data_IF_316430821023
#
_entry.id   IF_316430821023
#
_cell.length_a   1.000
_cell.length_b   1.000
_cell.length_c   1.000
_cell.angle_alpha   90.00
_cell.angle_beta   90.00
_cell.angle_gamma   90.00
#
_symmetry.space_group_name_H-M   'P 1'
#
loop_
_entity.id
_entity.type
_entity.pdbx_description
1 polymer ?
#
# COMPACT_ATOMS: atom_id res chain seq x y z
N UNK A 1 -4.06 -13.59 -4.25
CA UNK A 1 -4.78 -13.96 -5.26
C UNK A 1 -6.53 -14.42 -4.48
N UNK A 2 -6.38 -15.22 -3.74
CA UNK A 2 -7.67 -15.04 -2.83
C UNK A 2 -8.21 -14.26 -1.70
N UNK A 3 -7.59 -13.44 -1.24
CA UNK A 3 -7.57 -12.36 -0.07
C UNK A 3 -6.84 -10.85 -0.62
N UNK A 4 -5.60 -11.35 -1.48
CA UNK A 4 -5.36 -9.97 -1.99
C UNK A 4 -6.37 -9.07 -2.90
N UNK A 5 -6.92 -10.05 -4.07
CA UNK A 5 -7.34 -9.59 -4.91
C UNK A 5 -9.28 -9.01 -4.74
N UNK A 6 -9.76 -8.45 -5.14
CA UNK A 6 -11.18 -8.15 -4.70
C UNK A 6 -12.30 -9.28 -5.21
N UNK A 7 -11.77 -10.25 -6.55
CA UNK A 7 -11.80 -11.26 -7.36
C UNK A 7 -10.81 -11.85 -6.58
N UNK A 8 -11.44 -13.24 -6.75
CA UNK A 8 -9.98 -14.32 -6.51
C UNK A 8 -9.66 -14.61 -8.15
N UNK A 9 -8.36 -14.58 -8.01
CA UNK A 9 -7.24 -14.23 -9.13
C UNK A 9 -6.34 -15.51 -9.35
N UNK A 10 -6.44 -16.66 -10.40
CA UNK A 10 -5.50 -17.32 -9.81
C UNK A 10 -4.73 -17.48 -10.17
N UNK A 11 -3.64 -16.87 -11.39
CA UNK A 11 -2.57 -16.30 -11.77
C UNK A 11 -1.80 -15.35 -10.31
N UNK A 12 -2.05 -14.78 -9.98
CA UNK A 12 -2.22 -14.42 -8.95
C UNK A 12 -1.37 -15.54 -7.71
N UNK A 13 -2.89 -16.34 -7.05
CA UNK A 13 -2.75 -17.39 -6.46
C UNK A 13 -1.50 -17.89 -6.96
N UNK A 14 -1.30 -18.38 -8.47
CA UNK A 14 0.19 -19.81 -8.42
C UNK A 14 1.48 -19.06 -8.80
N UNK A 15 1.43 -17.32 -8.60
CA UNK A 15 2.74 -16.71 -8.69
C UNK A 15 3.24 -16.75 -7.05
N UNK A 16 1.97 -16.37 -5.72
CA UNK A 16 2.29 -16.91 -4.38
C UNK A 16 2.75 -18.04 -3.81
N UNK A 17 1.83 -19.22 -4.71
CA UNK A 17 1.99 -20.61 -4.14
C UNK A 17 3.30 -21.70 -4.89
N UNK A 18 4.13 -20.41 -5.49
CA UNK A 18 5.34 -21.21 -6.27
C UNK A 18 6.57 -21.44 -5.24
N UNK A 19 7.07 -22.52 -4.59
CA UNK A 19 7.27 -22.84 -3.30
C UNK A 19 8.52 -21.97 -2.80
N UNK A 20 9.44 -22.00 -3.79
CA UNK A 20 10.38 -20.87 -3.92
C UNK A 20 10.39 -19.22 -2.80
N UNK A 21 9.24 -19.12 -3.92
CA UNK A 21 8.81 -18.20 -3.55
C UNK A 21 7.82 -17.92 -2.04
N UNK A 22 7.10 -18.83 -2.01
CA UNK A 22 6.05 -18.91 -0.67
C UNK A 22 7.07 -19.12 0.52
N UNK A 23 8.19 -19.98 0.39
CA UNK A 23 9.17 -20.11 1.63
C UNK A 23 9.79 -18.96 1.88
N UNK A 24 10.42 -18.40 0.95
CA UNK A 24 10.86 -16.86 0.93
C UNK A 24 10.15 -15.91 1.86
N UNK A 25 9.31 -15.61 1.37
CA UNK A 25 8.20 -14.76 1.36
C UNK A 25 7.47 -14.85 3.08
N UNK A 26 7.46 -16.05 3.21
CA UNK A 26 6.42 -16.78 4.65
C UNK A 26 8.06 -17.02 5.77
N UNK A 27 9.26 -16.79 5.09
CA UNK A 27 10.06 -17.03 6.40
C UNK A 27 10.66 -15.38 6.34
N UNK A 28 10.70 -14.49 6.30
CA UNK A 28 11.19 -13.10 5.77
C UNK A 28 9.59 -12.49 6.67
N UNK A 29 8.54 -12.79 6.31
CA UNK A 29 7.60 -12.05 6.70
C UNK A 29 7.05 -12.49 8.40
N UNK A 30 7.20 -13.34 8.53
CA UNK A 30 7.13 -14.62 9.69
C UNK A 30 8.07 -13.38 11.00
N UNK A 31 9.64 -13.48 10.06
CA UNK A 31 10.74 -13.10 11.09
C UNK A 31 10.17 -11.53 11.27
N UNK A 32 9.89 -10.53 10.49
CA UNK A 32 9.17 -9.33 10.79
C UNK A 32 8.18 -9.19 11.56
N UNK A 33 7.34 -10.18 11.53
CA UNK A 33 5.84 -9.94 12.07
C UNK A 33 6.02 -10.53 13.65
N UNK A 34 7.11 -11.63 14.40
CA UNK A 34 7.28 -11.45 15.35
C UNK A 34 8.26 -10.82 16.14
N UNK A 35 8.92 -10.30 15.47
CA UNK A 35 9.82 -9.00 16.06
C UNK A 35 8.79 -7.52 15.88
N UNK A 36 7.90 -7.65 15.84
CA UNK A 36 7.10 -6.25 15.16
C UNK A 36 7.56 -5.37 14.84
N UNK A 37 8.26 -5.81 13.48
CA UNK A 37 8.81 -5.01 12.40
C UNK A 37 9.79 -4.45 12.92
N UNK A 38 10.41 -4.76 14.43
CA UNK A 38 11.47 -3.61 15.25
C UNK A 38 11.18 -2.24 15.10
N UNK A 39 9.84 -1.84 15.24
CA UNK A 39 9.01 -0.67 15.75
C UNK A 39 8.04 -0.75 16.50
N UNK A 40 8.17 0.81 16.91
CA UNK A 40 7.63 0.92 18.50
C UNK A 40 5.93 0.81 18.09
N UNK A 41 4.90 0.30 19.05
CA UNK A 41 3.53 0.99 18.89
C UNK A 41 3.36 2.41 18.22
N UNK A 42 2.56 2.55 16.76
CA UNK A 42 2.29 3.63 15.97
C UNK A 42 3.51 4.43 15.57
N UNK A 43 5.00 3.84 15.94
CA UNK A 43 5.83 4.68 15.74
C UNK A 43 5.91 5.38 14.24
N UNK A 44 5.06 4.77 13.23
CA UNK A 44 5.02 5.74 12.06
C UNK A 44 3.76 6.77 11.78
N UNK A 45 2.97 6.80 12.50
CA UNK A 45 2.01 7.41 12.55
C UNK A 45 2.07 8.50 13.45
N UNK A 46 3.38 8.79 14.65
CA UNK A 46 3.69 9.43 15.53
C UNK A 46 5.15 9.97 15.24
N UNK A 47 5.21 9.50 13.62
CA UNK A 47 6.74 10.33 13.42
C UNK A 47 6.36 10.83 12.11
N UNK A 48 4.98 11.02 11.20
CA UNK A 48 4.17 11.72 10.24
C UNK A 48 5.12 13.23 10.08
N UNK A 49 5.22 13.93 10.93
CA UNK A 49 5.81 15.33 11.25
C UNK A 49 7.29 15.68 9.79
N UNK A 50 7.82 14.05 10.08
CA UNK A 50 9.13 13.62 8.77
C UNK A 50 9.10 13.56 7.71
N UNK A 51 7.67 13.65 7.33
CA UNK A 51 7.36 13.81 5.98
C UNK A 51 6.70 14.44 5.22
N UNK A 52 6.73 16.21 6.28
CA UNK A 52 6.08 17.24 5.77
C UNK A 52 6.67 18.06 5.08
N UNK A 53 6.16 18.70 3.85
CA UNK A 53 6.74 18.79 2.71
C UNK A 53 7.11 18.27 1.94
N UNK A 54 6.88 16.73 1.68
CA UNK A 54 7.47 15.66 0.43
C UNK A 54 5.63 15.72 0.09
N UNK A 55 5.81 15.53 -1.04
CA UNK A 55 4.76 14.91 -1.91
C UNK A 55 4.19 14.25 -2.46
N UNK A 56 2.76 13.57 -2.02
CA UNK A 56 2.25 11.96 -1.95
C UNK A 56 0.92 12.20 -1.79
N UNK A 57 0.83 10.69 -2.16
CA UNK A 57 -0.09 10.18 -2.47
C UNK A 57 -0.27 9.07 -1.91
N UNK A 58 -1.68 8.74 -1.37
CA UNK A 58 -1.81 7.19 -0.91
C UNK A 58 -3.15 6.28 -1.43
N UNK A 59 -2.40 5.31 -1.85
CA UNK A 59 -3.37 4.44 -3.26
C UNK A 59 -4.14 3.33 -1.81
N UNK A 60 -5.42 3.51 -1.86
CA UNK A 60 -5.69 2.39 -1.12
C UNK A 60 -7.15 1.05 -1.98
N UNK A 61 -6.96 0.21 -1.38
CA UNK A 61 -8.18 -0.68 -2.09
C UNK A 61 -9.26 -0.46 -1.03
N UNK A 62 -10.87 -0.01 -0.81
CA UNK A 62 -11.91 -0.38 -0.33
C UNK A 62 -11.99 -2.21 0.20
N UNK A 63 -11.45 -2.88 -0.03
CA UNK A 63 -12.03 -4.48 -0.16
C UNK A 63 -10.43 -4.95 0.67
N UNK A 64 -9.65 -3.98 0.62
CA UNK A 64 -8.17 -4.75 1.23
C UNK A 64 -8.49 -5.31 2.44
N UNK A 65 -8.15 -6.84 2.66
CA UNK A 65 -8.04 -7.51 3.35
C UNK A 65 -7.17 -8.07 4.19
N UNK A 66 -5.76 -7.49 3.60
CA UNK A 66 -4.44 -7.68 3.84
C UNK A 66 -4.02 -6.58 4.77
N UNK A 67 -4.40 -5.89 4.47
CA UNK A 67 -3.97 -4.19 5.02
C UNK A 67 -5.60 -3.58 5.34
N UNK A 68 -6.07 -3.70 6.31
CA UNK A 68 -7.53 -2.78 6.46
C UNK A 68 -7.43 -1.52 5.97
N UNK A 69 -8.12 -1.10 5.24
CA UNK A 69 -8.40 0.33 5.13
C UNK A 69 -8.60 1.79 6.10
N UNK A 70 -8.85 1.16 7.24
CA UNK A 70 -8.67 2.23 8.40
C UNK A 70 -7.39 2.63 8.79
N UNK A 71 -6.42 1.92 8.59
CA UNK A 71 -4.98 2.28 8.44
C UNK A 71 -4.66 3.38 7.48
N UNK A 72 -4.90 3.67 6.10
CA UNK A 72 -4.87 4.30 5.08
C UNK A 72 -5.53 5.86 6.10
N UNK A 73 -6.73 5.67 6.38
CA UNK A 73 -7.60 6.66 7.23
C UNK A 73 -7.01 7.34 7.80
N UNK A 74 -6.19 6.41 8.97
CA UNK A 74 -5.26 7.07 10.45
C UNK A 74 -3.82 7.60 9.54
N UNK A 75 -3.74 7.33 8.28
CA UNK A 75 -1.87 7.73 8.22
C UNK A 75 -2.73 8.95 7.21
N UNK A 76 -3.53 8.87 6.76
CA UNK A 76 -4.30 10.13 6.21
C UNK A 76 -4.38 11.27 6.96
N UNK A 77 -5.42 11.51 8.11
CA UNK A 77 -5.45 12.31 9.15
C UNK A 77 -4.14 12.18 9.89
N UNK A 78 -3.08 11.88 10.30
CA UNK A 78 -1.69 12.32 11.00
C UNK A 78 -0.84 12.78 9.52
N UNK A 79 -1.34 12.28 8.23
CA UNK A 79 -0.34 13.35 7.08
C UNK A 79 -1.48 13.70 6.03
N UNK A 80 -1.49 15.23 6.44
CA UNK A 80 -3.26 15.81 5.70
C UNK A 80 -2.49 16.70 4.42
N UNK A 81 -1.03 16.37 4.53
CA UNK A 81 -0.84 17.23 3.04
C UNK A 81 -0.49 15.87 1.70
N UNK A 82 -1.18 14.78 2.72
CA UNK A 82 -0.65 13.29 0.80
C UNK A 82 -2.37 13.07 0.80
N UNK A 83 -2.78 12.94 -0.90
CA UNK A 83 -3.51 12.92 -1.18
C UNK A 83 -3.85 11.01 -0.50
N UNK A 84 -5.15 11.03 -0.51
CA UNK A 84 -5.77 9.76 -0.42
C UNK A 84 -6.50 9.31 -1.45
N UNK A 85 -6.65 8.16 -2.39
CA UNK A 85 -6.89 8.06 -3.37
C UNK A 85 -7.81 6.38 -2.59
N UNK A 86 -8.90 6.35 -2.29
CA UNK A 86 -10.10 5.10 -2.06
C UNK A 86 -10.30 4.84 -2.99
N UNK A 87 -9.88 3.05 -3.66
CA UNK A 87 -10.26 2.37 -4.93
C UNK A 87 -11.42 2.04 -4.68
N UNK A 88 -12.47 2.20 -4.82
CA UNK A 88 -13.94 1.30 -4.97
C UNK A 88 -14.36 -0.03 -4.64
N UNK A 89 -13.55 -0.29 -5.74
CA UNK A 89 -13.31 -1.68 -6.65
C UNK A 89 -12.17 -2.71 -7.06
N UNK A 90 -11.47 -1.94 -5.54
CA UNK A 90 -9.83 -3.48 -5.29
C UNK A 90 -9.67 -3.66 -4.15
N UNK A 91 -9.39 -5.00 -3.83
CA UNK A 91 -8.41 -5.13 -2.76
C UNK A 91 -7.16 -4.90 -2.59
N UNK A 92 -6.26 -5.52 -2.14
CA UNK A 92 -4.87 -5.46 -1.68
C UNK A 92 -3.57 -4.94 -2.91
N UNK A 93 -3.80 -5.99 -3.74
CA UNK A 93 -3.08 -5.90 -4.91
C UNK A 93 -3.03 -4.90 -5.84
N UNK A 94 -1.69 -4.11 -5.89
CA UNK A 94 -1.07 -3.66 -6.79
C UNK A 94 -1.99 -3.61 -8.18
N UNK A 95 -1.64 -4.68 -8.72
CA UNK A 95 -2.53 -4.59 -9.91
C UNK A 95 -3.37 -4.96 -10.31
N UNK A 96 -4.61 -4.57 -9.50
CA UNK A 96 -6.08 -4.29 -9.13
C UNK A 96 -6.11 -3.07 -10.41
N UNK A 97 -6.99 -3.37 -11.40
CA UNK A 97 -7.07 -2.15 -12.79
C UNK A 97 -7.18 -0.52 -11.77
N UNK A 98 -8.41 -0.76 -10.95
CA UNK A 98 -8.38 0.46 -10.37
C UNK A 98 -6.91 1.33 -9.59
N UNK A 99 -6.64 0.16 -8.95
CA UNK A 99 -4.96 0.68 -8.29
C UNK A 99 -3.85 1.03 -9.08
N UNK A 100 -4.01 0.05 -10.53
CA UNK A 100 -2.72 0.46 -11.37
C UNK A 100 -2.95 1.99 -11.74
N UNK A 101 -4.57 2.32 -12.23
CA UNK A 101 -4.58 3.39 -12.75
C UNK A 101 -4.37 4.93 -12.11
N UNK A 102 -5.04 4.39 -10.31
CA UNK A 102 -4.55 5.37 -9.62
C UNK A 102 -3.18 5.45 -9.20
N UNK A 103 -1.95 4.53 -9.00
CA UNK A 103 -0.65 4.45 -9.32
C UNK A 103 -0.07 5.32 -10.27
N UNK A 104 -0.59 5.18 -11.66
CA UNK A 104 0.08 5.82 -12.82
C UNK A 104 -0.52 7.08 -12.26
N UNK A 105 -1.33 7.67 -12.47
CA UNK A 105 -1.98 9.14 -12.41
C UNK A 105 -1.18 10.15 -11.44
N UNK A 106 -0.70 9.01 -10.27
CA UNK A 106 -0.28 9.60 -8.71
C UNK A 106 0.96 9.81 -9.50
N UNK A 107 1.84 9.02 -10.27
CA UNK A 107 3.31 8.98 -10.62
C UNK A 107 3.20 10.37 -11.50
N UNK A 108 1.73 10.49 -12.66
CA UNK A 108 2.05 11.45 -13.28
C UNK A 108 1.88 12.72 -12.53
N UNK A 109 1.13 12.93 -11.63
CA UNK A 109 1.09 14.44 -11.08
C UNK A 109 2.13 14.21 -10.46
N UNK A 110 2.76 13.70 -9.59
CA UNK A 110 4.49 13.61 -9.36
C UNK A 110 5.43 14.50 -10.18
N UNK A 111 5.69 13.57 -11.22
CA UNK A 111 5.92 14.08 -12.47
C UNK A 111 6.33 15.20 -12.90
N UNK A 112 4.70 16.06 -13.05
CA UNK A 112 4.46 17.15 -13.62
C UNK A 112 4.71 18.10 -12.54
N UNK A 113 4.74 17.89 -11.00
CA UNK A 113 4.91 18.69 -9.48
C UNK A 113 5.95 19.25 -9.50
N UNK A 114 7.01 17.81 -9.92
CA UNK A 114 8.62 18.12 -9.54
C UNK A 114 8.56 19.04 -11.02
N UNK A 115 8.83 18.93 -12.39
CA UNK A 115 8.94 20.14 -13.03
C UNK A 115 8.49 21.34 -13.34
N UNK A 116 7.66 21.41 -12.54
CA UNK A 116 6.69 22.75 -12.10
C UNK A 116 7.50 23.19 -11.45
N UNK A 117 8.45 23.09 -10.65
CA UNK A 117 9.78 23.64 -9.17
C UNK A 117 10.74 23.84 -9.95
N UNK A 118 11.04 23.64 -11.38
CA UNK A 118 12.45 24.27 -12.28
C UNK A 118 12.24 25.69 -12.87
#
# INVERSE_FOLDING_TARGET
GRCATLHPNEDVVGHFAHPHMAMAIARIEAHYFINKAFLEPNQIINNTDKLRGIPATIVHGRYDMVCPVNQAFALSEAWPEAQLDIIADAGHSSSEPGITDALIRATERLAHHLNSQE
#
